data_IF_079838188573
#
_entry.id   IF_079838188573
#
_cell.length_a   1.000
_cell.length_b   1.000
_cell.length_c   1.000
_cell.angle_alpha   90.00
_cell.angle_beta   90.00
_cell.angle_gamma   90.00
#
_symmetry.space_group_name_H-M   'P 1'
#
loop_
_entity.id
_entity.type
_entity.pdbx_description
1 polymer ?
#
# COMPACT_ATOMS: atom_id res chain seq x y z
N UNK A 1 17.92 6.70 0.15
CA UNK A 1 16.44 5.54 0.35
C UNK A 1 15.75 5.52 1.73
N UNK A 2 15.01 6.33 1.97
CA UNK A 2 14.15 6.87 3.45
C UNK A 2 13.06 5.48 3.96
N UNK A 3 12.97 4.77 5.46
CA UNK A 3 11.95 4.16 5.70
C UNK A 3 11.05 4.85 6.11
N UNK A 4 9.09 3.87 6.15
CA UNK A 4 8.31 4.49 6.41
C UNK A 4 8.32 5.06 7.52
N UNK A 5 8.81 4.85 8.81
CA UNK A 5 8.61 5.21 10.10
C UNK A 5 9.03 6.57 10.15
N UNK A 6 10.72 7.13 9.59
CA UNK A 6 10.84 8.17 9.20
C UNK A 6 10.93 9.21 8.43
N UNK A 7 9.61 8.54 7.06
CA UNK A 7 9.07 9.32 6.20
C UNK A 7 7.86 9.71 7.23
N UNK A 8 6.97 9.05 8.16
CA UNK A 8 5.81 9.64 8.96
C UNK A 8 6.57 10.43 10.29
N UNK A 9 7.38 10.63 10.74
CA UNK A 9 8.04 11.10 11.63
C UNK A 9 8.47 12.65 11.30
N UNK A 10 8.53 12.44 9.32
CA UNK A 10 9.03 14.11 9.10
C UNK A 10 7.51 14.39 8.75
N UNK A 11 6.74 13.88 8.91
CA UNK A 11 5.35 14.40 7.61
C UNK A 11 4.42 14.95 9.10
N UNK A 12 4.61 14.24 10.40
CA UNK A 12 3.54 14.45 11.64
C UNK A 12 4.06 14.26 12.70
N UNK A 13 5.65 14.44 12.41
CA UNK A 13 6.08 14.88 13.94
C UNK A 13 6.45 13.70 15.25
N UNK A 14 5.49 12.68 14.76
CA UNK A 14 5.87 11.65 15.80
C UNK A 14 5.59 9.99 14.73
N UNK A 15 5.68 9.58 15.61
CA UNK A 15 5.31 7.85 15.21
C UNK A 15 3.98 7.67 15.01
N UNK A 16 3.69 7.27 14.39
CA UNK A 16 2.40 6.98 13.15
C UNK A 16 1.92 6.09 12.71
N UNK A 17 0.60 5.16 13.00
CA UNK A 17 0.06 4.14 12.96
C UNK A 17 -0.81 4.12 11.83
N UNK A 18 -0.79 2.87 10.83
CA UNK A 18 -1.93 2.63 10.00
C UNK A 18 -3.42 1.85 10.93
N UNK A 19 -4.54 2.52 10.95
CA UNK A 19 -5.78 1.50 11.06
C UNK A 19 -6.59 1.02 9.65
N UNK A 20 -6.02 -0.51 10.12
CA UNK A 20 -6.96 -0.69 8.76
C UNK A 20 -8.36 -1.41 9.09
N UNK A 21 -8.92 -0.50 8.12
CA UNK A 21 -10.37 -0.58 8.20
C UNK A 21 -10.79 -1.15 6.41
N UNK A 22 -12.20 -1.49 6.60
CA UNK A 22 -12.88 -2.10 5.20
C UNK A 22 -14.13 -1.24 5.21
N UNK A 23 -13.48 -0.82 3.76
CA UNK A 23 -14.58 0.01 2.78
C UNK A 23 -15.95 -0.71 2.60
N UNK A 24 -15.78 -1.78 3.15
CA UNK A 24 -16.92 -3.12 2.23
C UNK A 24 -17.20 -2.84 0.65
N UNK A 25 -16.14 -2.97 0.21
CA UNK A 25 -15.74 -2.74 -1.23
C UNK A 25 -15.74 -4.68 -1.72
N UNK A 26 -15.88 -4.91 -2.98
CA UNK A 26 -15.30 -5.70 -3.60
C UNK A 26 -14.21 -5.84 -4.37
N UNK A 27 -14.08 -6.82 -5.65
CA UNK A 27 -12.94 -6.71 -6.71
C UNK A 27 -13.57 -6.96 -7.93
N UNK A 28 -13.47 -6.18 -8.96
CA UNK A 28 -14.03 -6.80 -10.56
C UNK A 28 -13.52 -7.41 -10.75
N UNK A 29 -12.31 -7.98 -10.14
CA UNK A 29 -11.63 -9.72 -10.58
C UNK A 29 -12.62 -10.78 -10.00
N UNK A 30 -13.51 -10.78 -9.18
CA UNK A 30 -14.56 -11.34 -8.36
C UNK A 30 -15.67 -11.16 -8.71
N UNK A 31 -16.13 -10.07 -8.97
CA UNK A 31 -17.68 -10.01 -9.57
C UNK A 31 -18.32 -10.02 -10.87
N UNK A 32 -17.57 -10.33 -11.78
CA UNK A 32 -17.55 -10.95 -12.62
C UNK A 32 -17.30 -9.79 -14.06
N UNK A 33 -16.79 -8.73 -13.53
CA UNK A 33 -16.56 -7.56 -14.60
C UNK A 33 -15.31 -7.22 -14.88
N UNK A 34 -14.38 -7.91 -14.69
CA UNK A 34 -12.79 -8.22 -15.37
C UNK A 34 -12.37 -9.71 -14.79
N UNK A 35 -13.06 -10.03 -14.35
CA UNK A 35 -12.69 -11.78 -14.24
C UNK A 35 -13.38 -12.03 -12.62
N UNK A 36 -13.32 -13.64 -13.02
CA UNK A 36 -13.94 -14.75 -11.37
C UNK A 36 -12.90 -15.20 -11.19
N UNK A 37 -13.08 -15.33 -9.41
CA UNK A 37 -12.39 -16.07 -8.79
C UNK A 37 -10.72 -15.12 -7.81
N UNK A 38 -10.74 -14.20 -8.66
CA UNK A 38 -9.78 -13.30 -7.89
C UNK A 38 -8.18 -13.24 -8.37
N UNK A 39 -7.65 -12.83 -7.68
CA UNK A 39 -5.92 -13.35 -8.38
C UNK A 39 -5.67 -14.48 -7.61
N UNK A 40 -4.87 -15.37 -8.14
CA UNK A 40 -4.18 -16.56 -7.67
C UNK A 40 -4.42 -16.86 -6.33
N UNK A 41 -3.50 -15.99 -5.97
CA UNK A 41 -2.54 -15.73 -4.37
C UNK A 41 -3.66 -14.65 -3.28
N UNK A 42 -5.17 -14.64 -3.44
CA UNK A 42 -5.54 -13.73 -2.95
C UNK A 42 -6.77 -14.58 -2.35
N UNK A 43 -6.26 -14.13 -1.02
CA UNK A 43 -7.73 -14.48 0.62
C UNK A 43 -9.07 -14.24 0.05
N UNK A 44 -9.71 -15.15 0.66
CA UNK A 44 -11.38 -14.66 0.50
C UNK A 44 -11.74 -13.35 1.24
N UNK A 45 -10.94 -12.82 2.08
CA UNK A 45 -10.68 -11.79 2.21
C UNK A 45 -10.17 -10.23 1.58
N UNK A 46 -9.49 -10.64 0.70
CA UNK A 46 -9.32 -9.74 -0.42
C UNK A 46 -7.56 -8.90 0.12
N UNK A 47 -6.68 -10.02 0.79
CA UNK A 47 -5.43 -9.18 1.23
C UNK A 47 -6.28 -8.42 2.51
N UNK A 48 -6.81 -8.12 2.87
CA UNK A 48 -7.48 -7.58 4.08
C UNK A 48 -7.75 -8.42 5.43
N UNK A 49 -6.45 -9.16 6.03
CA UNK A 49 -7.26 -10.44 7.15
C UNK A 49 -6.84 -9.59 8.12
N UNK A 50 -6.08 -8.96 8.32
CA UNK A 50 -6.29 -7.89 9.44
C UNK A 50 -6.89 -6.31 9.69
N UNK A 51 -8.53 -6.28 9.02
CA UNK A 51 -9.09 -5.19 8.67
C UNK A 51 -10.03 -4.99 9.69
N UNK A 52 -10.84 -4.39 10.28
CA UNK A 52 -12.14 -4.65 10.84
C UNK A 52 -12.88 -5.57 10.41
N UNK A 53 -13.77 -5.65 11.26
CA UNK A 53 -15.33 -6.13 10.65
C UNK A 53 -16.57 -5.14 9.60
N UNK A 54 -16.09 -5.90 8.64
CA UNK A 54 -16.63 -4.54 7.72
C UNK A 54 -18.30 -4.19 7.77
N UNK A 55 -19.36 -5.38 9.15
CA UNK A 55 -20.88 -4.89 9.55
C UNK A 55 -20.74 -3.49 10.14
N UNK A 56 -18.99 -3.38 11.16
CA UNK A 56 -19.18 -2.05 11.76
C UNK A 56 -19.40 -0.72 10.66
N UNK A 57 -19.82 0.21 11.34
CA UNK A 57 -19.32 1.34 11.24
C UNK A 57 -17.81 1.54 10.81
N UNK A 58 -17.37 2.80 10.31
CA UNK A 58 -16.51 3.36 10.03
C UNK A 58 -15.88 3.87 11.39
N UNK A 59 -16.36 4.65 11.87
CA UNK A 59 -16.25 4.75 13.36
C UNK A 59 -15.64 3.87 14.36
N UNK A 60 -16.93 3.11 14.77
CA UNK A 60 -16.71 1.78 15.17
C UNK A 60 -15.12 1.16 15.24
N UNK A 61 -14.84 0.81 13.93
CA UNK A 61 -13.63 0.46 13.26
C UNK A 61 -12.85 0.80 13.36
N UNK A 62 -12.56 2.25 13.16
CA UNK A 62 -12.12 3.31 13.90
C UNK A 62 -11.60 3.26 15.60
N UNK A 63 -12.37 3.01 16.36
CA UNK A 63 -11.92 3.03 17.83
C UNK A 63 -11.49 1.10 18.00
N UNK A 64 -12.08 0.79 17.59
CA UNK A 64 -11.55 -1.04 17.45
C UNK A 64 -10.04 -1.31 16.81
N UNK A 65 -9.72 -0.31 16.15
CA UNK A 65 -8.52 -0.23 15.50
C UNK A 65 -6.99 0.37 16.25
N UNK A 66 -7.99 1.45 16.99
CA UNK A 66 -7.18 2.34 17.70
C UNK A 66 -6.61 1.41 18.83
N UNK A 67 -7.86 0.91 19.78
CA UNK A 67 -7.79 -0.48 20.86
C UNK A 67 -6.20 -1.34 20.62
N UNK A 68 -6.39 -1.66 19.24
CA UNK A 68 -5.43 -2.82 18.39
C UNK A 68 -3.46 -2.50 19.29
N UNK A 69 -3.91 -1.17 18.30
CA UNK A 69 -2.18 -0.27 18.45
C UNK A 69 -1.43 0.32 19.97
N UNK A 70 -2.69 0.19 20.48
CA UNK A 70 -2.83 1.23 22.14
C UNK A 70 -1.74 0.90 22.40
N UNK A 71 -1.43 -0.62 23.07
CA UNK A 71 0.33 -1.07 23.29
C UNK A 71 1.31 -0.41 22.86
N UNK A 72 1.18 -0.44 21.47
CA UNK A 72 2.49 0.00 21.10
C UNK A 72 2.30 1.88 20.93
N UNK A 73 1.38 2.77 21.49
CA UNK A 73 0.87 3.76 21.26
C UNK A 73 1.65 4.53 22.21
N UNK A 74 1.16 3.93 23.80
CA UNK A 74 1.84 4.28 24.99
C UNK A 74 2.85 4.18 25.45
N UNK A 75 4.01 3.35 24.34
CA UNK A 75 5.08 2.74 24.80
C UNK A 75 5.39 2.74 26.57
N UNK A 76 6.94 2.77 27.00
CA UNK A 76 7.48 2.65 27.86
C UNK A 76 6.88 3.63 28.93
N UNK A 77 6.56 4.92 28.53
CA UNK A 77 6.08 5.84 29.60
C UNK A 77 4.64 6.78 29.61
N UNK A 78 3.84 5.50 29.41
CA UNK A 78 2.27 5.56 29.07
C UNK A 78 1.74 7.18 28.92
N UNK A 79 2.21 8.06 27.96
CA UNK A 79 1.63 9.11 28.04
C UNK A 79 1.57 9.82 26.33
N UNK A 80 1.80 8.87 25.28
CA UNK A 80 1.48 9.51 24.09
C UNK A 80 0.31 9.36 23.82
N UNK A 81 -0.27 10.56 22.89
CA UNK A 81 -1.43 10.71 22.36
C UNK A 81 -0.71 9.59 20.72
N UNK A 82 -1.52 8.87 20.18
CA UNK A 82 -1.37 8.37 18.79
C UNK A 82 -1.65 9.25 18.22
N UNK A 83 -0.74 9.09 16.49
CA UNK A 83 -1.53 9.95 15.48
C UNK A 83 -1.28 8.40 14.86
N UNK A 84 -2.66 8.77 13.62
CA UNK A 84 -3.19 7.40 13.02
C UNK A 84 -3.49 8.04 11.51
N UNK A 85 -3.11 7.10 10.62
CA UNK A 85 -3.71 7.09 9.33
C UNK A 85 -4.54 5.91 9.27
N UNK A 86 -6.51 6.24 8.67
CA UNK A 86 -6.99 5.68 7.94
C UNK A 86 -6.50 4.87 7.17
N UNK A 87 -6.68 3.28 7.02
CA UNK A 87 -6.27 2.78 5.98
C UNK A 87 -6.94 1.54 5.59
N UNK A 88 -7.78 1.77 4.43
CA UNK A 88 -8.80 0.87 4.06
C UNK A 88 -7.83 0.43 2.86
N UNK A 89 -7.55 -1.19 3.58
CA UNK A 89 -7.02 -1.90 2.75
C UNK A 89 -7.35 -3.08 2.01
N UNK A 90 -8.67 -3.61 2.39
CA UNK A 90 -9.63 -4.77 1.82
C UNK A 90 -9.72 -4.57 0.23
N UNK A 91 -9.97 -5.54 -0.30
CA UNK A 91 -10.41 -5.73 -1.72
C UNK A 91 -9.60 -4.46 -2.84
N UNK A 92 -10.57 -3.34 -2.95
CA UNK A 92 -10.39 -2.39 -3.87
C UNK A 92 -11.04 -1.20 -3.80
N UNK A 93 -10.52 -0.54 -2.85
CA UNK A 93 -10.73 0.32 -1.93
C UNK A 93 -11.16 1.64 -2.49
N UNK A 94 -11.67 1.35 -4.15
CA UNK A 94 -11.96 2.92 -5.03
C UNK A 94 -13.23 2.13 -5.75
N UNK A 95 -12.74 0.78 -5.26
CA UNK A 95 -14.16 0.24 -6.89
C UNK A 95 -15.55 0.58 -5.63
N UNK A 96 -16.55 1.09 -6.20
CA UNK A 96 -18.35 1.14 -5.85
C UNK A 96 -18.56 2.23 -6.32
N UNK A 97 -19.65 3.23 -5.73
CA UNK A 97 -20.06 4.43 -5.63
C UNK A 97 -19.16 5.20 -4.72
N UNK A 98 -18.69 6.58 -5.48
CA UNK A 98 -17.93 7.14 -5.45
C UNK A 98 -18.23 8.08 -4.27
N UNK A 99 -19.21 8.48 -4.30
CA UNK A 99 -20.13 9.30 -2.92
C UNK A 99 -19.85 8.22 -1.84
N UNK A 100 -20.87 7.30 -1.42
CA UNK A 100 -20.67 6.57 -0.30
C UNK A 100 -19.05 6.10 -0.19
N UNK A 101 -18.05 5.73 -1.12
CA UNK A 101 -16.67 5.94 -0.35
C UNK A 101 -15.74 7.15 0.22
N UNK A 102 -15.85 8.41 -0.75
CA UNK A 102 -15.59 9.53 0.02
C UNK A 102 -16.28 9.95 1.35
N UNK A 103 -17.65 9.39 1.71
CA UNK A 103 -18.57 9.64 3.34
C UNK A 103 -17.33 8.88 4.21
N UNK A 104 -17.23 7.68 3.49
CA UNK A 104 -16.64 6.44 4.25
C UNK A 104 -14.66 7.23 4.90
N UNK A 105 -14.85 7.82 3.59
CA UNK A 105 -12.89 8.41 3.91
C UNK A 105 -13.01 9.84 4.86
N UNK A 106 -14.43 10.71 4.84
CA UNK A 106 -14.40 11.79 5.63
C UNK A 106 -14.40 11.20 6.77
N UNK A 107 -15.82 10.65 7.00
CA UNK A 107 -15.99 10.21 8.53
C UNK A 107 -14.84 9.32 9.15
N UNK A 108 -13.84 8.40 8.84
CA UNK A 108 -12.52 8.15 8.90
C UNK A 108 -11.65 8.96 9.61
N UNK A 109 -11.90 10.04 8.71
CA UNK A 109 -10.85 11.35 9.18
C UNK A 109 -11.76 12.21 10.05
N UNK A 110 -12.47 12.54 10.29
CA UNK A 110 -13.41 12.99 11.38
C UNK A 110 -12.89 11.92 12.66
N UNK A 111 -12.33 11.22 12.61
CA UNK A 111 -12.25 10.34 14.49
C UNK A 111 -11.16 11.16 15.11
N UNK A 112 -11.18 11.59 16.32
CA UNK A 112 -10.13 12.19 16.85
C UNK A 112 -9.08 11.29 16.95
N UNK A 113 -7.08 12.37 16.38
CA UNK A 113 -6.02 11.28 16.23
C UNK A 113 -5.80 11.16 15.14
N UNK A 114 -6.56 10.95 13.96
CA UNK A 114 -6.61 10.71 12.41
C UNK A 114 -6.23 11.59 11.73
N UNK A 115 -4.95 11.28 11.51
CA UNK A 115 -4.39 12.70 10.27
C UNK A 115 -4.22 12.43 9.30
N UNK A 116 -4.56 11.17 8.20
CA UNK A 116 -4.13 10.76 7.26
C UNK A 116 -5.20 9.70 6.44
N UNK A 117 -5.11 9.67 5.70
CA UNK A 117 -5.70 8.82 4.74
C UNK A 117 -5.10 7.59 3.59
N UNK A 118 -5.16 6.17 3.58
CA UNK A 118 -4.41 5.53 2.83
C UNK A 118 -5.63 4.74 2.10
N UNK A 119 -5.31 4.25 0.64
CA UNK A 119 -6.19 3.64 0.06
C UNK A 119 -5.22 2.52 -0.52
N UNK A 120 -6.13 1.62 -0.49
CA UNK A 120 -5.26 -0.12 -1.47
C UNK A 120 -6.02 0.20 -2.45
N UNK A 121 -5.46 -0.07 -3.63
CA UNK A 121 -6.72 -0.19 -4.22
C UNK A 121 -6.24 -0.77 -6.49
N UNK A 122 -6.58 -1.22 -6.96
CA UNK A 122 -6.15 -1.57 -8.43
C UNK A 122 -5.50 -0.61 -9.36
N UNK A 123 -4.96 -0.52 -9.93
CA UNK A 123 -5.21 0.77 -10.82
C UNK A 123 -5.64 0.98 -11.86
N UNK A 124 -6.54 -0.20 -12.51
CA UNK A 124 -8.16 0.38 -13.13
C UNK A 124 -9.32 0.36 -12.64
N UNK A 125 -9.05 0.63 -11.32
CA UNK A 125 -10.21 1.12 -10.49
C UNK A 125 -10.79 2.48 -10.25
N UNK A 126 -9.60 3.72 -10.27
CA UNK A 126 -9.85 4.99 -10.08
C UNK A 126 -10.65 5.20 -11.04
N UNK A 127 -11.71 6.02 -11.02
CA UNK A 127 -12.33 6.52 -11.91
C UNK A 127 -12.41 8.27 -11.88
N UNK A 128 -12.36 8.73 -12.70
CA UNK A 128 -12.46 10.05 -12.65
C UNK A 128 -12.90 11.21 -11.42
N UNK A 129 -14.10 10.55 -11.21
CA UNK A 129 -14.87 11.08 -10.04
C UNK A 129 -14.43 10.40 -8.39
N UNK A 130 -13.73 9.70 -8.53
CA UNK A 130 -13.47 8.89 -7.06
C UNK A 130 -12.10 9.81 -6.87
N UNK A 131 -11.45 10.03 -8.23
CA UNK A 131 -10.01 10.27 -8.07
C UNK A 131 -10.48 12.18 -7.84
N UNK A 132 -10.97 12.60 -8.76
CA UNK A 132 -11.35 14.52 -7.98
C UNK A 132 -11.49 14.46 -6.35
N UNK A 133 -12.54 13.86 -5.87
CA UNK A 133 -12.51 13.79 -4.78
C UNK A 133 -11.45 13.42 -3.72
N UNK A 134 -10.73 12.22 -3.70
CA UNK A 134 -9.58 11.95 -3.68
C UNK A 134 -8.80 12.81 -3.51
N UNK A 135 -8.05 13.80 -4.56
CA UNK A 135 -7.59 15.20 -4.89
C UNK A 135 -7.77 16.44 -3.78
N UNK A 136 -9.05 16.51 -3.85
CA UNK A 136 -10.12 17.40 -2.41
C UNK A 136 -9.22 17.45 -1.65
N UNK A 137 -9.69 15.85 -0.76
CA UNK A 137 -9.05 15.84 0.19
C UNK A 137 -7.67 16.00 0.44
N UNK A 138 -6.20 15.66 -0.61
CA UNK A 138 -5.39 15.78 -0.70
C UNK A 138 -4.97 17.26 -0.13
N UNK A 139 -5.66 18.26 -0.82
CA UNK A 139 -5.59 19.54 -0.25
C UNK A 139 -5.20 19.86 0.88
N UNK A 140 -5.86 19.37 1.90
CA UNK A 140 -5.67 19.84 2.94
C UNK A 140 -5.87 18.70 4.03
N UNK A 141 -5.10 17.28 3.70
CA UNK A 141 -5.02 16.46 4.53
C UNK A 141 -3.78 14.89 3.57
N UNK A 142 -3.36 14.75 4.34
CA UNK A 142 -1.94 13.67 4.17
C UNK A 142 -2.61 11.83 3.09
N UNK A 143 -2.76 11.94 1.61
CA UNK A 143 -3.46 10.86 1.28
C UNK A 143 -2.34 10.55 1.09
N UNK A 144 -2.34 8.82 0.80
CA UNK A 144 -1.21 7.67 0.59
C UNK A 144 -2.58 6.85 -0.82
N UNK A 145 -2.05 6.53 -2.08
CA UNK A 145 -2.93 5.61 -2.90
C UNK A 145 -1.61 4.32 -2.90
N UNK A 146 -1.82 3.29 -2.15
CA UNK A 146 -1.24 1.72 -2.88
C UNK A 146 -1.54 1.09 -3.81
N UNK A 147 -1.14 1.08 -4.99
CA UNK A 147 -1.37 0.52 -6.17
C UNK A 147 -0.76 -0.59 -6.08
N UNK A 148 -1.75 -1.65 -6.54
CA UNK A 148 -0.84 -3.31 -6.37
C UNK A 148 -0.69 -3.19 -8.05
N UNK A 149 0.67 -3.32 -8.53
CA UNK A 149 1.23 -3.93 -9.71
C UNK A 149 1.70 -5.25 -9.43
N UNK A 150 2.14 -5.95 -8.26
CA UNK A 150 2.59 -6.67 -8.50
C UNK A 150 3.61 -7.55 -8.45
N UNK A 151 3.85 -7.43 -10.15
CA UNK A 151 4.92 -7.11 -11.00
C UNK A 151 4.81 -6.72 -12.47
N UNK A 152 5.68 -5.99 -12.84
CA UNK A 152 6.12 -5.57 -14.70
C UNK A 152 6.28 -6.65 -15.31
N UNK A 153 6.31 -8.32 -15.18
CA UNK A 153 6.02 -9.24 -16.00
C UNK A 153 4.19 -9.57 -16.42
N UNK A 154 3.95 -9.30 -18.09
CA UNK A 154 2.50 -9.35 -18.51
C UNK A 154 2.22 -10.62 -18.84
N UNK A 155 3.31 -11.58 -18.66
CA UNK A 155 3.09 -13.15 -18.73
C UNK A 155 2.66 -13.58 -17.18
N UNK A 156 3.22 -13.01 -16.32
CA UNK A 156 3.22 -13.30 -14.77
C UNK A 156 1.95 -12.55 -14.76
N UNK A 157 1.83 -11.65 -15.06
CA UNK A 157 0.46 -10.97 -14.81
C UNK A 157 -0.72 -11.45 -15.11
N UNK A 158 -0.63 -12.39 -16.07
CA UNK A 158 -1.44 -13.64 -16.41
C UNK A 158 -1.61 -14.76 -16.01
N UNK A 159 -0.39 -15.00 -15.58
CA UNK A 159 -0.75 -16.25 -14.48
C UNK A 159 -1.38 -16.19 -13.45
N UNK A 160 -0.63 -14.90 -12.50
CA UNK A 160 -1.89 -15.19 -11.57
C UNK A 160 -3.04 -13.92 -11.84
N UNK A 161 -3.65 -14.03 -12.66
CA UNK A 161 -4.72 -13.59 -12.78
C UNK A 161 -4.97 -11.87 -12.65
N UNK A 162 -4.57 -11.10 -13.10
CA UNK A 162 -4.29 -9.95 -12.24
C UNK A 162 -5.58 -8.98 -13.36
N UNK A 163 -5.87 -9.50 -14.95
CA UNK A 163 -7.28 -8.66 -15.31
C UNK A 163 -7.03 -7.40 -15.20
N UNK A 164 -5.26 -6.39 -15.60
CA UNK A 164 -5.06 -5.42 -16.18
C UNK A 164 -3.59 -5.31 -16.38
N UNK A 165 -3.27 -4.07 -17.57
CA UNK A 165 -1.72 -4.12 -17.80
C UNK A 165 -1.22 -3.47 -17.17
N UNK A 166 0.00 -3.45 -17.39
CA UNK A 166 1.10 -2.25 -16.99
C UNK A 166 0.92 -0.98 -17.25
N UNK A 167 0.15 -0.76 -18.48
CA UNK A 167 -0.52 0.45 -19.10
C UNK A 167 -1.52 1.35 -18.35
N UNK A 168 -2.28 0.21 -17.52
CA UNK A 168 -3.15 1.08 -16.36
C UNK A 168 -2.64 1.19 -15.46
N UNK A 169 -1.23 1.07 -14.72
CA UNK A 169 -0.61 1.25 -13.81
C UNK A 169 -0.03 2.47 -14.04
N UNK A 170 0.63 2.87 -15.37
CA UNK A 170 1.36 3.91 -15.80
C UNK A 170 -0.15 5.09 -15.79
N UNK A 171 -1.02 4.75 -16.45
CA UNK A 171 -2.24 5.86 -16.71
C UNK A 171 -2.73 6.14 -15.00
N UNK A 172 -2.44 5.39 -14.28
CA UNK A 172 -2.90 5.48 -12.65
C UNK A 172 -1.97 6.55 -11.89
N UNK A 173 -0.59 6.44 -12.33
CA UNK A 173 0.56 7.25 -11.81
C UNK A 173 0.55 8.41 -12.29
N UNK A 174 0.38 8.21 -13.47
CA UNK A 174 0.18 9.74 -14.39
C UNK A 174 -1.07 10.49 -13.72
N UNK A 175 -2.28 9.98 -13.53
CA UNK A 175 -3.19 10.81 -13.45
C UNK A 175 -3.97 10.81 -12.04
N UNK A 176 -3.14 10.23 -10.93
CA UNK A 176 -2.94 10.45 -9.91
C UNK A 176 -2.14 11.69 -9.65
N UNK A 177 -1.01 12.11 -10.02
CA UNK A 177 -0.13 13.11 -9.97
C UNK A 177 -0.16 13.98 -10.95
N UNK A 178 -1.42 14.16 -11.82
CA UNK A 178 -2.33 15.08 -12.63
C UNK A 178 -3.07 15.85 -11.17
N UNK A 179 -3.81 15.16 -11.00
CA UNK A 179 -5.33 15.21 -10.18
C UNK A 179 -4.40 16.21 -8.83
N UNK A 180 -3.27 15.37 -7.90
CA UNK A 180 -2.99 16.09 -7.31
C UNK A 180 -1.64 15.70 -6.94
N UNK A 181 -0.38 16.63 -6.79
CA UNK A 181 1.07 15.96 -7.25
C UNK A 181 1.21 15.43 -5.30
N UNK A 182 1.00 15.84 -4.21
CA UNK A 182 0.88 15.64 -2.92
C UNK A 182 0.34 14.32 -2.96
N UNK A 183 -0.31 14.20 -3.43
CA UNK A 183 -0.68 12.52 -2.73
C UNK A 183 0.32 11.30 -3.02
N UNK A 184 0.92 10.86 -2.18
CA UNK A 184 1.68 9.90 -2.13
C UNK A 184 1.62 8.23 -2.58
N UNK A 185 1.81 7.87 -3.80
CA UNK A 185 2.18 6.62 -4.41
C UNK A 185 2.69 5.45 -3.70
N UNK A 186 2.28 4.47 -3.08
CA UNK A 186 3.31 3.51 -2.90
C UNK A 186 2.58 2.59 -4.22
N UNK A 187 3.66 2.12 -4.75
CA UNK A 187 3.50 0.47 -5.57
C UNK A 187 4.15 -1.00 -4.77
N UNK A 188 2.95 -1.98 -4.33
CA UNK A 188 2.73 -3.07 -4.28
C UNK A 188 3.53 -3.80 -5.34
N UNK A 189 4.65 -4.53 -4.73
CA UNK A 189 5.41 -5.43 -5.51
C UNK A 189 5.43 -7.29 -4.62
N UNK A 190 5.23 -8.05 -5.63
CA UNK A 190 5.47 -9.43 -4.72
C UNK A 190 6.48 -10.18 -5.11
N UNK A 191 7.66 -10.72 -4.47
CA UNK A 191 8.36 -11.32 -5.33
C UNK A 191 8.59 -12.88 -4.97
N UNK A 192 8.74 -13.80 -6.24
CA UNK A 192 8.60 -14.87 -6.52
C UNK A 192 6.95 -15.66 -6.41
N UNK A 193 6.60 -14.76 -7.89
CA UNK A 193 5.15 -15.31 -8.44
C UNK A 193 5.83 -16.28 -9.03
N UNK A 194 4.74 -16.82 -9.37
CA UNK A 194 4.62 -18.06 -10.73
C UNK A 194 5.20 -17.83 -11.88
N UNK A 195 6.69 -18.39 -12.49
CA UNK A 195 7.03 -18.51 -13.84
C UNK A 195 7.99 -17.11 -13.47
N UNK A 196 8.42 -16.41 -12.67
CA UNK A 196 9.25 -15.32 -12.59
C UNK A 196 10.70 -15.72 -12.67
N UNK A 197 11.66 -15.20 -12.57
CA UNK A 197 13.10 -15.28 -13.18
C UNK A 197 13.50 -13.85 -11.63
N UNK A 198 14.98 -13.98 -11.46
CA UNK A 198 15.42 -12.66 -10.61
C UNK A 198 15.09 -11.57 -11.26
N UNK A 199 15.52 -11.72 -12.95
CA UNK A 199 15.44 -10.59 -13.85
C UNK A 199 14.24 -9.95 -13.56
N UNK A 200 12.80 -10.94 -13.45
CA UNK A 200 11.77 -10.40 -13.89
C UNK A 200 11.36 -9.19 -12.52
N UNK A 201 11.95 -9.84 -11.23
CA UNK A 201 11.72 -9.11 -10.14
C UNK A 201 12.35 -7.62 -10.18
N UNK A 202 13.47 -7.88 -10.00
CA UNK A 202 14.54 -6.92 -10.21
C UNK A 202 13.96 -5.97 -11.54
N UNK A 203 13.35 -6.17 -12.71
CA UNK A 203 13.23 -5.53 -13.56
C UNK A 203 11.41 -4.74 -13.19
N UNK A 204 10.82 -5.27 -12.20
CA UNK A 204 9.73 -4.84 -11.43
C UNK A 204 10.18 -3.54 -10.77
N UNK A 205 11.27 -3.76 -10.55
CA UNK A 205 11.84 -2.72 -9.28
C UNK A 205 11.97 -1.52 -10.24
N UNK A 206 12.81 -1.36 -11.39
CA UNK A 206 13.44 -0.34 -11.85
C UNK A 206 12.18 0.06 -13.00
N UNK A 207 11.13 -0.90 -13.33
CA UNK A 207 9.81 -0.36 -13.77
C UNK A 207 9.22 0.69 -12.88
N UNK A 208 9.04 0.78 -11.96
CA UNK A 208 8.20 1.43 -10.76
C UNK A 208 9.12 2.48 -10.44
N UNK A 209 10.72 2.36 -10.57
CA UNK A 209 11.25 3.75 -10.21
C UNK A 209 11.02 4.72 -11.70
N UNK A 210 11.32 3.79 -12.41
CA UNK A 210 11.16 4.68 -13.90
C UNK A 210 9.90 5.75 -14.53
N UNK A 211 8.73 4.77 -13.92
CA UNK A 211 7.13 5.35 -14.01
C UNK A 211 6.97 6.43 -13.07
N UNK A 212 7.28 6.19 -11.78
CA UNK A 212 7.49 7.21 -10.69
C UNK A 212 7.92 8.38 -10.70
N UNK A 213 9.09 8.43 -11.84
CA UNK A 213 10.40 9.73 -11.38
C UNK A 213 9.86 10.17 -12.81
N UNK A 214 9.55 9.58 -13.58
CA UNK A 214 9.24 10.58 -15.12
C UNK A 214 7.79 11.51 -15.01
N UNK A 215 6.88 11.13 -13.69
CA UNK A 215 5.67 11.99 -13.83
C UNK A 215 6.17 12.79 -12.66
N UNK A 216 6.97 13.12 -11.86
CA UNK A 216 7.47 14.03 -10.70
C UNK A 216 8.20 15.35 -11.57
N UNK A 217 8.62 14.88 -13.18
CA UNK A 217 9.13 16.01 -14.25
C UNK A 217 8.43 16.72 -14.65
N UNK A 218 7.03 16.74 -14.69
CA UNK A 218 6.21 17.45 -15.53
C UNK A 218 5.62 18.54 -14.73
N UNK A 219 5.66 19.11 -13.46
CA UNK A 219 5.39 20.02 -12.78
C UNK A 219 6.34 21.28 -12.43
N UNK A 220 7.59 20.94 -12.63
CA UNK A 220 8.73 21.86 -12.05
C UNK A 220 8.22 23.29 -12.41
N UNK A 221 7.52 23.69 -12.94
CA UNK A 221 7.43 25.20 -14.07
C UNK A 221 6.12 26.32 -13.82
N UNK A 222 5.45 25.69 -12.93
CA UNK A 222 4.51 26.93 -12.61
C UNK A 222 4.28 26.63 -10.30
N UNK A 223 4.81 27.79 -10.26
CA UNK A 223 4.05 28.76 -8.91
C UNK A 223 3.03 28.69 -8.68
N UNK A 224 1.92 28.33 -8.49
CA UNK A 224 0.83 28.82 -7.92
C UNK A 224 1.28 29.29 -6.24
N UNK A 225 0.72 30.55 -6.73
CA UNK A 225 0.09 31.29 -5.24
C UNK A 225 0.14 30.73 -4.11
N UNK A 226 0.84 31.40 -2.56
CA UNK A 226 1.25 30.71 -1.50
C UNK A 226 0.17 31.14 -1.09
N UNK A 227 -0.96 30.49 -0.61
CA UNK A 227 -1.89 30.55 0.47
C UNK A 227 -1.49 31.29 1.83
N UNK A 228 -1.93 32.10 2.76
CA UNK A 228 -1.28 32.90 4.04
C UNK A 228 -1.63 32.02 5.35
N UNK A 229 -0.86 31.67 6.37
CA UNK A 229 -1.41 30.99 7.95
C UNK A 229 -2.65 31.48 8.20
N UNK A 230 -3.99 32.55 7.83
CA UNK A 230 -4.92 32.91 8.30
C UNK A 230 -5.42 31.90 7.81
N UNK A 231 -5.59 30.92 7.21
CA UNK A 231 -6.56 30.42 6.43
C UNK A 231 -6.56 28.67 7.01
N UNK A 232 -6.15 28.66 8.46
CA UNK A 232 -6.32 27.36 8.93
C UNK A 232 -6.72 26.93 10.17
N UNK A 233 -7.82 26.69 9.87
CA UNK A 233 -9.00 26.62 11.24
C UNK A 233 -8.44 25.41 11.83
N UNK A 234 -7.33 24.34 11.57
CA UNK A 234 -7.26 22.83 12.10
C UNK A 234 -6.03 22.80 12.40
N UNK A 235 -5.91 22.37 13.53
CA UNK A 235 -4.44 21.80 14.48
C UNK A 235 -3.94 21.08 13.52
N UNK A 236 -2.42 21.49 13.16
CA UNK A 236 -1.67 20.89 12.48
C UNK A 236 -1.26 20.23 11.08
N UNK A 237 -1.11 20.82 10.20
CA UNK A 237 -0.97 20.90 8.94
C UNK A 237 0.80 20.25 8.85
N UNK A 238 1.56 19.14 8.65
CA UNK A 238 2.96 19.29 8.66
C UNK A 238 2.50 19.66 7.07
N UNK A 239 4.34 20.29 6.46
CA UNK A 239 4.42 20.79 4.98
C UNK A 239 4.35 19.71 4.59
N UNK A 240 3.29 19.90 3.16
CA UNK A 240 2.74 18.58 2.80
C UNK A 240 3.58 18.88 1.27
N UNK A 241 4.27 20.09 1.31
CA UNK A 241 4.84 20.82 0.34
C UNK A 241 6.23 19.99 -0.13
N UNK A 242 6.48 19.19 0.52
CA UNK A 242 7.89 18.13 -0.10
C UNK A 242 7.53 16.62 -0.11
N UNK A 243 6.17 16.80 -0.24
CA UNK A 243 5.55 15.25 -0.86
C UNK A 243 5.47 15.22 -2.22
N UNK A 244 5.87 16.04 -3.23
CA UNK A 244 5.54 16.37 -4.44
C UNK A 244 6.49 15.68 -5.03
N UNK A 245 7.53 14.93 -4.70
CA UNK A 245 9.37 14.16 -5.69
C UNK A 245 8.94 13.08 -5.11
N UNK A 246 8.31 12.20 -3.57
CA UNK A 246 8.44 11.04 -3.29
C UNK A 246 7.53 10.46 -3.44
N UNK A 247 7.83 8.65 -3.60
CA UNK A 247 7.28 7.87 -4.13
C UNK A 247 7.47 6.87 -2.95
N UNK A 248 6.62 5.37 -2.60
CA UNK A 248 6.61 4.64 -1.94
C UNK A 248 6.88 3.29 -2.77
N UNK A 249 7.26 1.87 -2.22
CA UNK A 249 7.39 1.26 -2.80
C UNK A 249 7.05 -0.14 -1.37
N UNK A 250 6.51 -1.04 -1.69
CA UNK A 250 6.25 -2.17 -0.95
C UNK A 250 6.53 -3.55 -1.68
N UNK A 251 7.30 -4.70 -1.10
CA UNK A 251 7.98 -5.64 -1.41
C UNK A 251 7.92 -6.65 -0.64
N UNK A 252 6.62 -7.21 -0.91
CA UNK A 252 6.75 -8.31 0.02
C UNK A 252 7.05 -10.13 -0.92
N UNK A 253 7.49 -11.11 -0.16
CA UNK A 253 7.75 -12.24 -0.99
C UNK A 253 6.15 -12.88 -1.01
N UNK A 254 6.21 -13.72 -1.88
CA UNK A 254 4.86 -14.78 -2.10
C UNK A 254 5.01 -15.35 -1.18
N UNK A 255 3.12 -15.42 -0.59
CA UNK A 255 3.10 -16.45 0.46
C UNK A 255 1.46 -16.95 -0.09
N UNK A 256 1.77 -18.60 0.43
CA UNK A 256 0.57 -19.35 -0.14
C UNK A 256 -0.43 -19.91 1.12
N UNK A 257 -1.46 -19.37 0.77
CA UNK A 257 -2.88 -19.45 1.40
C UNK A 257 -3.84 -20.48 1.05
N UNK A 258 -4.28 -20.80 2.29
CA UNK A 258 -5.33 -22.09 2.39
C UNK A 258 -6.50 -21.36 1.19
N UNK A 259 -6.94 -22.34 0.24
CA UNK A 259 -8.58 -21.95 0.21
C UNK A 259 -8.00 -21.22 -1.15
N UNK A 260 -7.00 -20.98 -1.85
CA UNK A 260 -6.35 -20.47 -2.68
C UNK A 260 -6.33 -20.87 -3.88
N UNK A 261 -6.05 -20.46 -5.14
CA UNK A 261 -5.98 -21.04 -6.59
C UNK A 261 -4.13 -21.73 -6.48
N UNK A 262 -3.42 -20.57 -5.87
CA UNK A 262 -2.10 -20.67 -5.84
C UNK A 262 -1.81 -21.92 -4.80
N UNK A 263 -2.44 -22.01 -3.64
CA UNK A 263 -2.27 -23.71 -2.54
C UNK A 263 -2.54 -24.49 -3.39
N UNK A 264 -3.22 -25.25 -4.84
CA UNK A 264 -3.42 -25.85 -5.59
C UNK A 264 -2.78 -26.32 -6.38
N UNK A 265 -1.92 -25.17 -7.10
CA UNK A 265 -1.00 -24.98 -7.89
C UNK A 265 0.48 -25.69 -7.08
N UNK A 266 0.66 -24.88 -5.51
CA UNK A 266 1.65 -25.36 -4.53
C UNK A 266 1.77 -26.95 -4.24
N UNK A 267 0.57 -27.47 -3.86
CA UNK A 267 0.03 -29.01 -3.67
C UNK A 267 0.53 -29.95 -5.19
N UNK A 268 0.39 -29.44 -5.86
CA UNK A 268 0.73 -30.08 -7.63
C UNK A 268 2.41 -29.74 -7.71
N UNK A 269 2.95 -29.29 -6.96
CA UNK A 269 4.54 -28.69 -7.60
C UNK A 269 4.87 -28.20 -8.41
N UNK A 270 3.56 -27.02 -8.75
CA UNK A 270 3.62 -26.19 -10.01
C UNK A 270 4.49 -25.04 -8.95
N UNK A 271 4.70 -24.45 -8.09
CA UNK A 271 4.95 -23.17 -7.58
C UNK A 271 5.66 -23.59 -6.22
N UNK A 272 7.31 -22.90 -6.40
CA UNK A 272 8.07 -23.51 -5.04
C UNK A 272 7.64 -21.59 -4.89
N UNK A 273 7.80 -21.77 -3.28
CA UNK A 273 8.13 -20.66 -2.41
C UNK A 273 9.67 -20.15 -2.46
N UNK A 274 9.86 -18.82 -2.38
CA UNK A 274 11.40 -18.29 -2.22
C UNK A 274 11.69 -19.24 -0.61
N UNK A 275 12.76 -19.49 -0.44
CA UNK A 275 13.48 -19.38 0.72
C UNK A 275 14.05 -17.78 1.28
N UNK A 276 14.30 -17.94 2.08
CA UNK A 276 14.54 -16.86 3.25
C UNK A 276 15.54 -15.93 2.60
N UNK A 277 16.96 -16.97 2.52
CA UNK A 277 17.89 -16.52 1.70
C UNK A 277 17.72 -15.90 0.45
N UNK A 278 17.26 -16.45 -0.49
CA UNK A 278 16.54 -16.41 -2.01
C UNK A 278 16.20 -14.95 -2.04
N UNK A 279 15.47 -14.68 -0.88
CA UNK A 279 14.50 -13.64 -0.81
C UNK A 279 15.43 -12.37 -0.78
N UNK A 280 16.20 -12.59 0.43
CA UNK A 280 17.18 -11.51 1.07
C UNK A 280 18.46 -10.67 -0.23
N UNK A 281 18.66 -12.09 -0.83
CA UNK A 281 19.42 -11.52 -2.10
C UNK A 281 18.87 -11.23 -3.23
N UNK A 282 17.98 -11.33 -3.79
CA UNK A 282 17.01 -10.74 -4.18
C UNK A 282 16.54 -8.57 -4.32
N UNK A 283 16.30 -9.11 -2.64
CA UNK A 283 16.10 -7.53 -1.94
C UNK A 283 16.90 -7.14 -1.88
N UNK A 284 18.52 -7.26 -1.48
CA UNK A 284 20.16 -6.67 -2.01
C UNK A 284 20.39 -6.64 -3.29
N UNK A 285 19.65 -7.58 -4.43
CA UNK A 285 20.15 -7.27 -6.03
C UNK A 285 19.37 -5.93 -6.10
N UNK A 286 17.83 -5.92 -5.97
CA UNK A 286 16.99 -4.60 -6.63
C UNK A 286 16.75 -3.28 -5.77
N UNK A 287 17.39 -3.44 -4.22
CA UNK A 287 16.91 -2.21 -3.29
C UNK A 287 17.86 -1.02 -4.28
N UNK A 288 19.23 -0.94 -4.45
CA UNK A 288 20.24 -0.53 -5.13
C UNK A 288 19.58 0.42 -6.22
N UNK A 289 18.42 -0.28 -6.87
CA UNK A 289 17.80 0.78 -7.92
C UNK A 289 17.01 1.67 -7.76
N UNK A 290 16.31 1.38 -6.23
CA UNK A 290 15.63 2.76 -5.48
C UNK A 290 16.47 3.95 -5.74
N UNK A 291 15.91 5.02 -5.70
CA UNK A 291 16.68 6.45 -5.52
C UNK A 291 16.61 7.02 -4.05
N UNK A 292 16.91 8.20 -4.12
CA UNK A 292 16.69 8.82 -2.38
C UNK A 292 15.48 9.29 -2.05
N UNK A 293 14.81 9.40 -2.75
CA UNK A 293 13.42 10.08 -2.55
C UNK A 293 12.58 9.02 -2.82
N UNK A 294 12.90 7.89 -2.91
CA UNK A 294 11.81 6.14 -2.81
C UNK A 294 12.12 5.96 -1.26
N UNK A 295 10.34 5.81 -0.44
CA UNK A 295 9.97 5.27 0.91
C UNK A 295 9.59 4.03 0.57
N UNK A 296 10.46 3.21 1.68
CA UNK A 296 10.12 1.78 1.81
C UNK A 296 9.31 1.77 2.88
N UNK A 297 8.17 1.38 2.21
CA UNK A 297 6.68 0.85 3.36
C UNK A 297 6.91 -0.29 4.05
N UNK A 298 7.95 -1.37 3.08
CA UNK A 298 7.26 -2.78 3.62
C UNK A 298 8.60 -3.44 2.88
N UNK A 299 9.63 -4.29 3.54
CA UNK A 299 10.30 -5.57 2.73
C UNK A 299 9.71 -6.58 3.19
N UNK A 300 8.65 -7.12 3.94
CA UNK A 300 8.47 -8.20 4.42
C UNK A 300 6.74 -8.75 4.15
N UNK A 301 6.41 -9.80 3.77
CA UNK A 301 5.19 -10.25 3.93
C UNK A 301 4.42 -10.41 5.56
N UNK A 302 3.34 -10.21 6.30
CA UNK A 302 2.73 -10.51 7.17
C UNK A 302 1.41 -11.40 7.16
N UNK A 303 1.56 -12.86 6.54
CA UNK A 303 0.37 -13.34 5.98
C UNK A 303 -0.25 -13.49 7.45
N UNK A 304 -1.74 -13.91 7.32
CA UNK A 304 -2.55 -15.01 7.99
C UNK A 304 -1.85 -16.22 8.82
N UNK A 305 -1.24 -16.23 10.07
CA UNK A 305 -0.60 -17.70 10.53
C UNK A 305 -1.23 -18.77 10.16
N UNK A 306 -2.98 -18.61 10.85
CA UNK A 306 -3.50 -19.53 10.78
C UNK A 306 -4.44 -20.07 9.48
N UNK A 307 -3.64 -19.73 8.14
CA UNK A 307 -4.19 -19.66 6.75
C UNK A 307 -2.70 -19.87 5.72
N UNK A 308 -1.51 -19.77 6.33
CA UNK A 308 -0.48 -19.75 5.49
C UNK A 308 0.12 -21.04 5.73
N UNK A 309 -0.13 -21.71 4.34
CA UNK A 309 0.81 -23.20 3.83
C UNK A 309 2.21 -23.11 3.79
N UNK A 310 2.84 -21.59 3.38
CA UNK A 310 4.45 -21.39 2.60
C UNK A 310 4.62 -20.64 2.54
N UNK A 311 5.56 -19.54 2.43
CA UNK A 311 7.20 -20.31 3.54
C UNK A 311 7.04 -19.51 4.89
N UNK A 312 7.14 -21.04 5.64
CA UNK A 312 7.04 -20.91 7.28
C UNK A 312 7.85 -19.81 7.57
N UNK A 313 9.54 -19.12 7.16
CA UNK A 313 9.97 -18.10 7.82
C UNK A 313 8.98 -16.90 7.45
N UNK A 314 8.03 -16.77 7.25
CA UNK A 314 7.63 -15.18 6.82
C UNK A 314 6.74 -15.18 8.32
N UNK A 315 6.37 -16.20 9.16
CA UNK A 315 5.53 -16.50 10.57
C UNK A 315 6.52 -15.38 11.66
N UNK A 316 7.86 -15.65 11.79
CA UNK A 316 8.14 -14.81 12.35
C UNK A 316 8.94 -13.45 11.88
N UNK A 317 7.95 -12.40 11.99
CA UNK A 317 8.33 -11.23 11.06
C UNK A 317 9.32 -10.12 12.28
N UNK A 318 9.32 -10.71 13.46
CA UNK A 318 10.47 -9.81 13.94
C UNK A 318 11.50 -9.93 13.71
N UNK A 319 12.03 -11.32 13.99
CA UNK A 319 13.09 -12.34 13.40
C UNK A 319 13.54 -11.85 11.92
N UNK A 320 12.56 -11.99 11.03
CA UNK A 320 13.40 -11.59 9.55
C UNK A 320 13.32 -10.24 9.42
N UNK A 321 12.88 -9.50 10.01
CA UNK A 321 12.94 -8.11 10.58
C UNK A 321 14.18 -7.14 10.59
N UNK A 322 14.52 -8.18 11.51
CA UNK A 322 15.62 -8.01 12.61
C UNK A 322 17.04 -8.50 11.21
N UNK A 323 17.06 -9.97 11.14
CA UNK A 323 17.78 -10.72 9.74
C UNK A 323 17.52 -9.34 9.14
N UNK A 324 16.82 -9.05 8.23
CA UNK A 324 16.97 -8.13 7.22
C UNK A 324 17.82 -7.17 7.30
N UNK A 325 17.39 -6.44 8.12
CA UNK A 325 18.69 -4.84 8.83
C UNK A 325 19.89 -5.54 8.96
N UNK A 326 20.22 -6.45 9.24
CA UNK A 326 22.16 -7.10 9.89
C UNK A 326 22.22 -7.00 8.35
N UNK A 327 21.19 -8.15 7.72
CA UNK A 327 22.26 -8.01 5.78
C UNK A 327 22.43 -6.69 5.12
N UNK A 328 21.03 -5.89 4.78
CA UNK A 328 20.66 -4.69 4.20
C UNK A 328 21.33 -3.47 4.91
N UNK A 329 21.98 -3.53 5.92
CA UNK A 329 22.40 -2.34 6.75
C UNK A 329 21.70 -0.95 6.91
N UNK A 330 20.63 -1.01 7.29
CA UNK A 330 19.75 -0.07 7.37
C UNK A 330 18.83 -0.34 8.70
#
# INVERSE_FOLDING_TARGET
MQLLSQFYESIFGSKTYKLSLDASCTCPNRDGRKGWGGCIFCSERGSGDFAEDRKLSIIEQVERAKKRVEAKVKGRSGKRQGKYIAYFQNFTSTYGDASLLVKKYKEALSCEGVYGLAIATRPDCLSDEILSEIARIAENTFVQIELGLQTSNEKTGKIINRCYSNEDYCSAVRRIKEANPCIHIVTHLIFGLPGETEKDMVNSVKFVVKENIKNVSLKSGERGEIMTEADYKTPFMPSVKNLNSSFGIKITTLYILKNTFLAKMYENGEVNPLSKDEYFDLLKKALPFLPENCVIHRLTGDPPKKDLLAPEWTTDKKRVMNELRDKLGY
#
